data_IF_655095403364
#
_entry.id   IF_655095403364
#
_cell.length_a   1.000
_cell.length_b   1.000
_cell.length_c   1.000
_cell.angle_alpha   90.00
_cell.angle_beta   90.00
_cell.angle_gamma   90.00
#
_symmetry.space_group_name_H-M   'P 1'
#
loop_
_entity.id
_entity.type
_entity.pdbx_description
1 polymer ?
#
# COMPACT_ATOMS: atom_id res chain seq x y z
N UNK A 1 -20.53 16.58 -11.21
CA UNK A 1 -20.22 15.98 -10.19
C UNK A 1 -19.27 14.83 -10.47
N UNK A 2 -17.64 15.25 -10.81
CA UNK A 2 -16.62 14.84 -11.10
C UNK A 2 -16.60 13.07 -10.16
N UNK A 3 -16.51 12.51 -10.47
CA UNK A 3 -16.64 11.40 -9.90
C UNK A 3 -14.84 10.97 -10.11
N UNK A 4 -14.10 11.01 -8.81
CA UNK A 4 -12.67 11.02 -8.70
C UNK A 4 -12.23 9.52 -8.69
N UNK A 5 -11.70 8.74 -9.71
CA UNK A 5 -11.46 7.78 -9.85
C UNK A 5 -10.36 7.89 -9.31
N UNK A 6 -10.32 7.00 -7.96
CA UNK A 6 -9.82 6.04 -7.22
C UNK A 6 -8.81 5.02 -8.31
N UNK A 7 -7.92 5.26 -8.41
CA UNK A 7 -6.40 3.95 -9.13
C UNK A 7 -5.51 3.45 -7.76
N UNK A 8 -5.96 2.42 -7.67
CA UNK A 8 -4.74 1.51 -6.78
C UNK A 8 -3.64 1.01 -7.68
N UNK A 9 -1.93 0.68 -7.48
CA UNK A 9 -1.19 0.54 -8.08
C UNK A 9 -0.39 -0.44 -7.50
N UNK A 10 0.33 -1.50 -7.41
CA UNK A 10 1.72 -2.12 -6.81
C UNK A 10 2.85 -0.61 -7.18
N UNK A 11 3.00 -0.10 -6.20
CA UNK A 11 4.88 0.16 -6.88
C UNK A 11 5.71 -0.22 -5.82
N UNK A 12 5.52 -1.15 -5.29
CA UNK A 12 6.68 -1.72 -4.41
C UNK A 12 6.44 -2.90 -4.11
N UNK A 13 7.55 -3.98 -3.61
CA UNK A 13 7.59 -5.24 -3.14
C UNK A 13 8.19 -4.95 -1.77
N UNK A 14 8.12 -5.56 -0.29
CA UNK A 14 8.90 -5.61 0.42
C UNK A 14 8.98 -6.88 0.71
N UNK A 15 10.23 -7.36 1.15
CA UNK A 15 10.89 -8.62 1.82
C UNK A 15 10.70 -8.55 3.28
N UNK A 16 9.88 -8.72 4.16
CA UNK A 16 10.07 -8.31 5.48
C UNK A 16 9.92 -10.23 6.25
N UNK A 17 11.02 -10.35 7.02
CA UNK A 17 11.25 -11.88 8.07
C UNK A 17 10.82 -12.82 7.06
N UNK A 18 10.99 -12.68 5.73
CA UNK A 18 10.76 -13.72 4.84
C UNK A 18 9.80 -14.25 4.35
N UNK A 19 8.93 -13.01 4.32
CA UNK A 19 7.59 -12.82 3.36
C UNK A 19 7.55 -11.67 3.06
N UNK A 20 6.75 -11.99 1.92
CA UNK A 20 6.40 -10.40 0.89
C UNK A 20 5.38 -10.01 0.89
N UNK A 21 5.61 -8.42 1.20
CA UNK A 21 4.38 -7.34 1.22
C UNK A 21 4.37 -6.05 -0.01
N UNK A 22 3.16 -6.80 -0.44
CA UNK A 22 2.87 -5.62 -1.70
C UNK A 22 2.13 -4.38 -1.19
N UNK A 23 3.32 -3.15 -1.40
CA UNK A 23 2.68 -2.11 -1.26
C UNK A 23 1.96 -1.46 -2.38
N UNK A 24 0.63 -1.00 -2.44
CA UNK A 24 0.21 0.04 -3.59
C UNK A 24 -0.29 1.27 -3.46
N UNK A 25 -0.06 2.10 -4.03
CA UNK A 25 0.08 3.36 -4.05
C UNK A 25 -1.36 3.69 -4.58
N UNK A 26 -2.37 4.29 -4.09
CA UNK A 26 -3.76 4.66 -4.64
C UNK A 26 -3.55 6.47 -4.84
N UNK A 27 -3.66 6.15 -6.09
CA UNK A 27 -3.92 7.69 -7.11
C UNK A 27 -4.99 8.59 -7.10
N UNK A 28 -5.09 9.44 -7.05
CA UNK A 28 -6.54 10.57 -6.93
C UNK A 28 -6.83 11.38 -8.54
N UNK A 29 -7.66 10.68 -9.66
CA UNK A 29 -7.46 10.98 -11.46
C UNK A 29 -6.19 11.05 -11.56
N UNK A 30 -5.04 12.17 -11.93
CA UNK A 30 -4.31 12.02 -12.98
C UNK A 30 -2.70 12.42 -11.63
N UNK A 31 -2.91 12.05 -10.69
CA UNK A 31 -2.20 12.99 -10.09
C UNK A 31 -0.90 12.00 -9.87
N UNK A 32 0.43 12.24 -9.92
CA UNK A 32 1.55 11.69 -10.22
C UNK A 32 2.28 11.10 -8.85
N UNK A 33 1.76 11.40 -7.70
CA UNK A 33 2.11 11.54 -6.52
C UNK A 33 0.61 10.36 -5.76
N UNK A 34 0.63 9.04 -4.93
CA UNK A 34 -0.11 8.46 -4.00
C UNK A 34 -0.48 9.56 -3.00
N UNK A 35 -2.00 9.40 -2.97
CA UNK A 35 -2.67 10.20 -2.09
C UNK A 35 -2.68 9.42 -0.70
N UNK A 36 -2.85 7.80 -0.59
CA UNK A 36 -2.22 7.08 0.32
C UNK A 36 -1.47 5.56 0.01
N UNK A 37 -1.07 5.39 0.80
CA UNK A 37 -0.65 3.66 0.71
C UNK A 37 -1.47 2.64 1.04
N UNK A 38 -1.49 0.98 0.85
CA UNK A 38 -2.16 0.19 0.95
C UNK A 38 -1.07 -0.68 1.04
N UNK A 39 -1.10 -2.12 1.99
CA UNK A 39 0.02 -2.60 2.33
C UNK A 39 -0.74 -3.74 2.54
N UNK A 40 -0.63 -5.20 1.56
CA UNK A 40 -1.06 -6.19 1.03
C UNK A 40 -0.18 -7.48 1.93
N UNK A 41 -0.47 -8.20 2.45
CA UNK A 41 0.40 -9.68 2.85
C UNK A 41 0.49 -10.67 1.15
N UNK A 42 1.31 -11.02 0.68
CA UNK A 42 1.54 -11.79 -0.06
C UNK A 42 1.35 -12.79 -0.06
N UNK A 43 -0.29 -13.44 -0.43
CA UNK A 43 -0.36 -14.60 -0.29
C UNK A 43 -1.80 -15.22 0.70
N UNK A 44 -2.05 -13.82 1.42
CA UNK A 44 -3.41 -13.71 2.37
C UNK A 44 -4.22 -12.50 2.32
N UNK A 45 -5.18 -12.58 2.93
CA UNK A 45 -6.09 -11.21 3.10
C UNK A 45 -5.75 -10.30 3.71
N UNK A 46 -4.38 -10.29 4.48
CA UNK A 46 -3.96 -9.07 5.58
C UNK A 46 -3.94 -7.89 4.22
N UNK A 47 -4.80 -7.13 4.75
CA UNK A 47 -4.47 -5.26 4.03
C UNK A 47 -4.67 -4.49 4.94
N UNK A 48 -3.57 -3.69 4.92
CA UNK A 48 -3.62 -2.30 5.86
C UNK A 48 -3.85 -0.94 4.82
N UNK A 49 -5.11 -0.29 5.01
CA UNK A 49 -5.54 0.68 3.72
C UNK A 49 -5.07 2.20 4.71
N UNK A 50 -5.19 2.90 3.53
CA UNK A 50 -4.99 4.47 4.26
C UNK A 50 -3.26 5.15 4.72
N UNK A 51 -2.42 4.05 4.39
CA UNK A 51 -1.30 4.53 4.78
C UNK A 51 -0.72 6.11 4.10
N UNK A 52 -0.61 6.87 5.52
CA UNK A 52 -0.24 8.21 4.87
C UNK A 52 1.06 8.53 3.89
N UNK A 53 1.95 7.43 4.23
CA UNK A 53 3.51 7.55 3.98
C UNK A 53 3.94 5.86 3.52
N UNK A 54 4.90 5.88 2.74
CA UNK A 54 5.14 4.25 2.49
C UNK A 54 5.99 3.91 3.97
N UNK A 55 5.38 2.34 3.84
CA UNK A 55 6.00 1.80 5.24
C UNK A 55 7.08 1.33 5.07
N UNK A 56 7.54 1.74 6.33
CA UNK A 56 9.34 0.77 6.38
C UNK A 56 9.09 -0.68 6.72
N UNK A 57 10.07 -1.61 6.94
CA UNK A 57 9.99 -2.59 7.12
C UNK A 57 9.52 -3.05 8.78
N UNK A 58 10.12 -2.22 9.79
CA UNK A 58 9.35 -2.23 10.72
C UNK A 58 8.18 -2.06 11.07
N UNK A 59 7.57 -0.88 10.39
CA UNK A 59 6.56 -0.33 10.18
C UNK A 59 5.21 -1.42 10.01
N UNK A 60 5.97 -2.32 9.02
CA UNK A 60 5.50 -3.61 8.53
C UNK A 60 4.85 -4.53 8.95
N UNK A 61 5.99 -4.88 10.33
CA UNK A 61 6.31 -5.73 10.84
C UNK A 61 5.46 -5.46 12.14
N UNK A 62 5.14 -4.44 12.58
CA UNK A 62 4.09 -3.58 13.64
C UNK A 62 2.91 -3.53 13.19
N UNK A 63 2.44 -3.48 11.96
CA UNK A 63 1.02 -3.52 11.31
C UNK A 63 0.43 -4.87 11.34
N UNK A 64 1.46 -5.77 10.75
CA UNK A 64 1.14 -7.09 10.57
C UNK A 64 1.70 -8.52 11.29
N UNK A 65 1.67 -7.73 12.80
CA UNK A 65 1.92 -8.85 13.94
C UNK A 65 0.67 -9.50 14.34
#
# INVERSE_FOLDING_TARGET
MDVQVKHERTIAILAVDGENFEVSGVYQGSARKPSSYILTRGGDKAEVRNLSSFPSHQQVRELMS
#
